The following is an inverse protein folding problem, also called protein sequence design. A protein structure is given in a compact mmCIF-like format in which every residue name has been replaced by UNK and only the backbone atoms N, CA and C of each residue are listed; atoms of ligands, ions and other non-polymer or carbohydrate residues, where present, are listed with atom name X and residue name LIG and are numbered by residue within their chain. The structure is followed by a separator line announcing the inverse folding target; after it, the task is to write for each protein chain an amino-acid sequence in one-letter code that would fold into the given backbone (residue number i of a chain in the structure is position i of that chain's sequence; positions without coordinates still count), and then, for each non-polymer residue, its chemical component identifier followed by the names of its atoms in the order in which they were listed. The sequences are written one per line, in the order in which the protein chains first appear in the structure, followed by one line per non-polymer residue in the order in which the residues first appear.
data_IF_811563466934
#
_entry.id   IF_811563466934
#
_cell.length_a   1.000
_cell.length_b   1.000
_cell.length_c   1.000
_cell.angle_alpha   90.00
_cell.angle_beta   90.00
_cell.angle_gamma   90.00
#
_symmetry.space_group_name_H-M   'P 1'
#
loop_
_entity.id
_entity.type
_entity.pdbx_description
1 polymer ?
#
# COMPACT_ATOMS: atom_id res chain seq x y z
N UNK A 1 -7.29 -13.59 -25.21
CA UNK A 1 -5.74 -12.67 -25.32
C UNK A 1 -5.42 -13.00 -23.28
N UNK A 2 -4.02 -13.62 -23.50
CA UNK A 2 -3.66 -14.01 -22.07
C UNK A 2 -2.67 -13.03 -21.21
N UNK A 3 -3.32 -12.05 -20.52
CA UNK A 3 -2.48 -11.01 -19.64
C UNK A 3 -1.62 -12.03 -19.33
N UNK A 4 -0.52 -11.50 -19.39
CA UNK A 4 0.53 -12.15 -18.30
C UNK A 4 0.55 -11.22 -17.16
N UNK A 5 0.20 -11.41 -16.61
CA UNK A 5 0.00 -11.25 -15.16
C UNK A 5 1.64 -11.52 -14.39
N UNK A 6 2.68 -10.66 -14.88
CA UNK A 6 4.26 -10.70 -14.21
C UNK A 6 4.06 -10.19 -12.52
N UNK A 7 4.45 -11.25 -12.19
CA UNK A 7 4.31 -10.69 -10.32
C UNK A 7 5.62 -10.10 -10.21
N UNK A 8 5.18 -8.95 -9.10
CA UNK A 8 5.79 -7.93 -9.03
C UNK A 8 6.95 -8.41 -8.16
N UNK A 9 8.68 -7.83 -8.40
CA UNK A 9 9.13 -7.96 -7.47
C UNK A 9 9.33 -7.45 -6.61
N UNK A 10 10.16 -8.24 -5.25
CA UNK A 10 10.16 -7.76 -4.28
C UNK A 10 10.76 -6.34 -3.54
N UNK A 11 11.46 -5.75 -4.64
CA UNK A 11 12.53 -4.45 -5.13
C UNK A 11 10.53 -3.47 -5.58
N UNK A 12 9.88 -3.85 -5.68
CA UNK A 12 8.97 -2.48 -6.43
C UNK A 12 8.08 -2.75 -5.14
N UNK A 13 8.06 -3.37 -3.96
CA UNK A 13 6.94 -3.38 -2.72
C UNK A 13 6.81 -2.31 -2.24
N UNK A 14 7.89 -1.39 -1.77
CA UNK A 14 7.91 0.14 -1.24
C UNK A 14 7.17 0.91 -2.47
N UNK A 15 7.35 1.16 -3.84
CA UNK A 15 6.51 1.86 -4.81
C UNK A 15 5.43 1.72 -4.84
N UNK A 16 4.95 0.28 -4.13
CA UNK A 16 3.71 -0.16 -4.70
C UNK A 16 2.75 0.22 -3.32
N UNK A 17 3.46 -0.05 -2.20
CA UNK A 17 3.05 0.99 -1.19
C UNK A 17 2.41 2.24 -0.71
N UNK A 18 3.65 3.27 -1.59
CA UNK A 18 3.38 4.32 -1.71
C UNK A 18 2.85 4.77 -2.49
N UNK A 19 2.35 4.26 -3.97
CA UNK A 19 1.47 4.57 -4.60
C UNK A 19 -0.11 4.13 -4.05
N UNK A 20 -0.32 2.92 -3.46
CA UNK A 20 -1.64 2.78 -2.29
C UNK A 20 -1.83 3.64 -1.79
N UNK A 21 -0.89 4.37 -1.23
CA UNK A 21 -1.24 5.19 0.35
C UNK A 21 -1.40 6.19 -0.42
N UNK A 22 -1.09 6.83 -1.67
CA UNK A 22 -1.20 8.21 -2.45
C UNK A 22 -2.65 8.25 -2.96
N UNK A 23 -2.96 6.67 -2.87
CA UNK A 23 -3.91 6.69 -4.02
C UNK A 23 -5.72 7.00 -2.55
N UNK A 24 -5.16 6.40 -1.32
CA UNK A 24 -6.25 6.33 -0.48
C UNK A 24 -6.17 7.63 0.44
N UNK A 25 -5.01 8.54 0.39
CA UNK A 25 -4.54 9.82 1.27
C UNK A 25 -5.59 10.74 0.68
N UNK A 26 -6.07 11.21 2.23
CA UNK A 26 -6.70 12.49 1.87
C UNK A 26 -6.37 13.44 1.49
N UNK A 27 -5.25 13.86 1.59
CA UNK A 27 -3.98 14.71 1.47
C UNK A 27 -2.77 14.09 0.92
N UNK A 28 -3.13 13.86 -0.37
CA UNK A 28 -1.73 13.60 -1.16
C UNK A 28 -0.61 14.37 -1.50
N UNK A 29 0.28 14.41 -0.83
CA UNK A 29 1.58 15.49 -0.76
C UNK A 29 2.02 15.39 -2.34
N UNK A 30 2.78 16.29 -2.85
CA UNK A 30 3.10 16.31 -4.49
C UNK A 30 4.24 15.49 -4.03
N UNK A 31 5.25 15.20 -3.12
CA UNK A 31 6.19 14.12 -2.90
C UNK A 31 5.99 13.34 -1.54
N UNK A 32 5.96 12.15 -1.87
CA UNK A 32 5.63 11.39 -0.54
C UNK A 32 7.20 10.87 -0.11
N UNK A 33 7.29 11.39 1.26
CA UNK A 33 8.14 10.96 2.28
C UNK A 33 7.97 9.62 3.47
N UNK A 34 9.01 8.94 3.40
CA UNK A 34 9.09 7.64 4.20
C UNK A 34 8.57 8.14 6.05
N UNK A 35 9.13 9.43 6.17
CA UNK A 35 8.80 10.27 7.76
C UNK A 35 7.92 10.98 7.60
N UNK A 36 6.69 10.77 6.63
CA UNK A 36 5.31 11.76 6.93
C UNK A 36 4.44 10.72 7.72
N UNK A 37 3.82 11.42 8.33
CA UNK A 37 2.72 10.75 9.20
C UNK A 37 1.77 10.86 8.54
N UNK A 38 0.93 9.89 8.85
CA UNK A 38 -0.39 8.96 7.91
C UNK A 38 -1.74 9.93 8.97
N UNK A 39 -1.77 10.30 10.33
CA UNK A 39 -3.08 11.43 10.43
C UNK A 39 -2.39 12.75 10.48
N UNK A 40 -0.73 12.98 10.42
CA UNK A 40 -0.68 14.27 10.98
C UNK A 40 -0.41 15.13 9.57
N UNK A 41 0.41 14.94 8.49
CA UNK A 41 0.66 15.03 7.03
C UNK A 41 0.35 14.61 5.85
N UNK A 42 -0.46 13.11 5.89
CA UNK A 42 -1.02 12.84 4.97
C UNK A 42 -3.29 13.15 5.46
N UNK A 43 -3.38 13.37 6.10
CA UNK A 43 -4.92 13.70 6.65
C UNK A 43 -5.27 12.47 6.94
N UNK A 44 -5.05 11.30 6.95
CA UNK A 44 -5.45 9.94 7.31
C UNK A 44 -6.68 9.96 8.62
N UNK A 45 -7.74 9.79 8.82
CA UNK A 45 -8.92 9.69 10.11
C UNK A 45 -9.25 7.99 9.74
N UNK A 46 -10.17 7.63 10.77
CA UNK A 46 -10.37 6.34 11.08
C UNK A 46 -11.50 5.44 9.59
N UNK A 47 -11.74 6.14 8.83
CA UNK A 47 -12.01 5.62 7.74
C UNK A 47 -11.59 5.03 6.50
N UNK A 48 -10.21 6.22 6.42
CA UNK A 48 -9.14 6.19 5.33
C UNK A 48 -8.40 5.36 5.80
N UNK A 49 -7.96 5.10 6.85
CA UNK A 49 -7.19 4.59 7.66
C UNK A 49 -7.35 2.48 7.25
N UNK A 50 -8.62 2.38 7.30
CA UNK A 50 -9.61 0.99 7.40
C UNK A 50 -9.61 1.03 5.62
N UNK A 51 -9.96 1.86 5.02
CA UNK A 51 -9.64 1.96 3.34
C UNK A 51 -8.83 1.36 3.48
N UNK A 52 -7.42 2.57 3.54
CA UNK A 52 -5.76 1.33 3.01
C UNK A 52 -5.79 0.56 3.71
N UNK A 53 -5.77 -0.11 5.02
CA UNK A 53 -5.75 -1.52 5.32
C UNK A 53 -6.31 -2.25 4.60
N UNK A 54 -7.70 -2.35 4.42
CA UNK A 54 -8.79 -3.14 3.55
C UNK A 54 -7.61 -3.03 1.99
N UNK A 55 -7.54 -2.18 0.78
CA UNK A 55 -6.63 -2.45 -0.23
C UNK A 55 -5.29 -2.90 0.14
N UNK A 56 -4.66 -2.35 1.19
CA UNK A 56 -3.08 -3.43 1.30
C UNK A 56 -3.25 -5.13 1.69
N UNK A 57 -4.42 -4.98 2.63
CA UNK A 57 -5.02 -6.63 2.68
C UNK A 57 -5.19 -7.45 1.43
N UNK A 58 -6.47 -6.58 0.67
CA UNK A 58 -6.90 -7.33 -0.46
C UNK A 58 -5.39 -7.48 -1.65
N UNK A 59 -4.53 -6.27 -1.65
CA UNK A 59 -3.87 -6.26 -2.87
C UNK A 59 -2.52 -7.15 -2.52
N UNK A 60 -1.97 -7.19 -1.22
CA UNK A 60 -1.15 -8.05 -0.93
C UNK A 60 -1.12 -9.34 0.12
N UNK A 61 -3.05 -9.49 0.01
CA UNK A 61 -3.22 -10.96 0.26
C UNK A 61 -2.97 -10.99 1.65
N UNK A 62 -2.63 -9.79 2.52
CA UNK A 62 -2.34 -10.10 4.00
C UNK A 62 -3.15 -10.40 4.95
N UNK A 63 -2.74 -11.14 6.07
CA UNK A 63 -3.71 -11.88 6.85
C UNK A 63 -4.02 -9.91 7.74
N UNK A 64 -5.42 -10.11 8.38
CA UNK A 64 -6.16 -9.02 8.62
C UNK A 64 -5.08 -8.42 9.87
N UNK A 65 -4.82 -7.26 9.78
CA UNK A 65 -4.35 -6.06 10.61
C UNK A 65 -5.21 -5.43 11.71
N UNK A 66 -4.22 -6.82 12.93
CA UNK A 66 -5.10 -6.49 13.98
C UNK A 66 -4.83 -4.71 14.80
N UNK A 67 -6.12 -4.28 15.40
CA UNK A 67 -5.94 -3.26 16.07
C UNK A 67 -4.55 -2.80 16.53
N UNK A 68 -3.89 -3.21 17.34
CA UNK A 68 -2.73 -3.24 18.10
C UNK A 68 -2.09 -3.03 16.82
N UNK A 69 -1.62 -3.51 15.64
CA UNK A 69 -0.94 -3.27 14.85
C UNK A 69 -1.37 -1.82 13.72
N UNK A 70 -2.26 -1.78 13.67
CA UNK A 70 -3.16 -0.59 13.10
C UNK A 70 -2.31 0.93 13.98
N UNK A 71 -2.58 0.21 15.37
CA UNK A 71 -1.97 1.81 16.42
C UNK A 71 -0.54 1.62 16.07
N UNK A 72 0.24 1.05 16.00
CA UNK A 72 1.45 0.85 15.87
C UNK A 72 1.59 1.53 14.52
N UNK A 73 1.37 1.88 13.63
CA UNK A 73 1.41 2.14 12.28
C UNK A 73 1.45 4.20 12.48
N UNK A 74 2.50 4.95 12.14
CA UNK A 74 2.28 6.48 12.42
C UNK A 74 2.90 6.86 11.28
N UNK A 75 3.99 6.32 10.94
CA UNK A 75 4.51 6.83 9.43
C UNK A 75 4.35 6.01 8.16
N UNK A 76 5.05 6.85 6.56
CA UNK A 76 4.88 5.58 5.48
C UNK A 76 5.66 4.67 5.99
N UNK A 77 6.86 4.90 6.35
CA UNK A 77 7.97 4.08 6.57
C UNK A 77 7.15 3.00 7.28
N UNK A 78 6.02 2.73 8.59
CA UNK A 78 5.81 1.81 9.10
C UNK A 78 4.86 1.21 8.60
N UNK A 79 4.34 1.16 7.56
CA UNK A 79 3.65 0.41 6.19
C UNK A 79 4.34 0.08 5.17
N UNK A 80 5.64 0.51 4.95
CA UNK A 80 6.47 -0.11 4.01
C UNK A 80 7.09 -1.68 5.11
N UNK A 81 7.76 -1.40 6.03
CA UNK A 81 7.99 -2.14 6.88
C UNK A 81 7.26 -3.10 7.63
N UNK A 82 5.78 -2.98 7.26
CA UNK A 82 4.27 -3.89 8.11
C UNK A 82 4.56 -4.70 6.37
N UNK A 83 4.61 -4.52 5.53
CA UNK A 83 4.35 -5.49 4.35
C UNK A 83 5.66 -6.12 4.06
N UNK A 84 6.88 -5.72 3.97
CA UNK A 84 8.18 -6.30 4.10
C UNK A 84 7.95 -7.49 5.16
N UNK A 85 8.04 -7.28 6.06
CA UNK A 85 7.85 -8.31 7.53
C UNK A 85 7.06 -9.40 7.36
N UNK A 86 5.55 -9.02 6.84
CA UNK A 86 4.35 -10.11 6.29
C UNK A 86 5.43 -10.79 5.02
N UNK A 87 5.25 -9.95 4.10
CA UNK A 87 6.15 -10.68 2.99
C UNK A 87 6.93 -12.05 3.73
N UNK A 88 8.01 -11.31 4.24
CA UNK A 88 9.64 -11.97 5.32
C UNK A 88 8.89 -13.31 6.18
N UNK A 89 7.76 -13.16 6.38
CA UNK A 89 7.35 -14.22 7.59
C UNK A 89 6.03 -15.34 6.36
N UNK A 90 6.40 -15.09 5.64
CA UNK A 90 4.80 -15.71 4.30
C UNK A 90 3.79 -15.74 5.23
N UNK A 91 3.44 -14.67 5.41
CA UNK A 91 1.85 -13.59 5.96
C UNK A 91 1.13 -12.60 4.70
N UNK A 92 1.98 -12.58 4.05
CA UNK A 92 1.60 -11.99 2.67
C UNK A 92 2.30 -12.79 1.06
N UNK A 93 1.31 -12.28 -0.02
CA UNK A 93 2.13 -12.02 -1.08
C UNK A 93 2.32 -11.11 -2.36
N UNK A 94 3.15 -11.14 -2.73
CA UNK A 94 3.36 -10.20 -3.82
C UNK A 94 2.27 -10.59 -4.77
N UNK A 95 1.50 -9.27 -4.85
CA UNK A 95 0.67 -8.80 -6.32
C UNK A 95 1.07 -9.00 -7.54
N UNK A 96 0.57 -9.46 -8.35
CA UNK A 96 0.83 -9.21 -10.01
C UNK A 96 0.43 -7.92 -10.41
N UNK A 97 1.11 -7.26 -11.47
CA UNK A 97 1.24 -5.99 -11.59
C UNK A 97 -0.43 -5.69 -12.18
N UNK A 98 -1.44 -6.66 -12.83
CA UNK A 98 -2.21 -6.53 -12.91
C UNK A 98 -3.35 -5.84 -12.59
N UNK A 99 -2.62 -6.69 -11.18
CA UNK A 99 -3.56 -6.45 -9.74
C UNK A 99 -3.52 -5.16 -9.27
N UNK A 100 -2.52 -4.52 -9.22
CA UNK A 100 -1.76 -3.26 -8.53
C UNK A 100 -1.99 -2.03 -10.09
N UNK A 101 -1.97 -2.24 -10.99
CA UNK A 101 -3.38 -1.62 -12.31
C UNK A 101 -4.31 -1.63 -11.86
N UNK A 102 -4.93 -2.89 -11.88
CA UNK A 102 -6.42 -2.97 -11.21
C UNK A 102 -6.72 -1.55 -10.71
N UNK A 103 -6.14 -1.59 -9.41
CA UNK A 103 -6.33 -1.03 -8.33
C UNK A 103 -6.29 0.71 -8.06
N UNK A 104 -5.08 0.60 -9.33
CA UNK A 104 -4.83 1.85 -9.09
C UNK A 104 -5.94 2.72 -10.81
N UNK A 105 -6.04 1.70 -11.46
CA UNK A 105 -7.54 2.27 -11.98
C UNK A 105 -8.90 2.73 -11.40
N UNK A 106 -9.09 1.60 -10.49
CA UNK A 106 -10.09 2.03 -9.53
C UNK A 106 -10.48 3.73 -8.94
N UNK A 107 -9.17 4.44 -8.68
CA UNK A 107 -9.00 5.44 -8.28
C UNK A 107 -8.74 6.47 -9.32
N UNK A 108 -8.61 6.24 -10.88
CA UNK A 108 -8.61 6.88 -11.79
C UNK A 108 -7.44 7.52 -12.00
N UNK A 109 -6.23 6.58 -11.40
CA UNK A 109 -4.92 6.61 -11.86
C UNK A 109 -3.88 5.51 -12.88
N UNK A 110 -2.53 5.18 -13.22
CA UNK A 110 -2.44 4.46 -13.68
C UNK A 110 -0.71 4.06 -12.82
N UNK A 111 -0.42 2.95 -12.84
CA UNK A 111 0.50 2.39 -12.29
C UNK A 111 2.03 2.70 -12.85
N UNK A 112 2.67 3.79 -12.25
CA UNK A 112 3.92 3.65 -12.69
C UNK A 112 5.13 3.52 -11.63
N UNK A 113 5.69 2.64 -11.27
CA UNK A 113 6.82 2.46 -11.20
C UNK A 113 8.15 3.31 -10.61
N UNK A 114 8.28 3.85 -11.81
CA UNK A 114 9.22 4.93 -11.75
C UNK A 114 8.73 6.48 -11.23
N UNK A 115 7.68 6.66 -11.32
CA UNK A 115 7.12 7.94 -10.63
C UNK A 115 7.54 8.58 -9.13
#
# INVERSE_FOLDING_TARGET
MAQNATVLQADLVPAVVHQVIRLVAPQAPQHLRSDHQLIGDLGFHSLSLAELGFTLEDLFRLDSITPERAMALRTVEDIVDLILNALAQDAAELPATSEVETVCAQYGTTWNPAA
#
